data_IF_217999938270
#
_entry.id   IF_217999938270
#
_cell.length_a   1.000
_cell.length_b   1.000
_cell.length_c   1.000
_cell.angle_alpha   90.00
_cell.angle_beta   90.00
_cell.angle_gamma   90.00
#
_symmetry.space_group_name_H-M   'P 1'
#
loop_
_entity.id
_entity.type
_entity.pdbx_description
1 polymer ?
#
# COMPACT_ATOMS: atom_id res chain seq x y z
N UNK A 1 -14.91 39.40 9.35
CA UNK A 1 -16.05 38.39 8.87
C UNK A 1 -16.31 37.70 8.01
N UNK A 2 -15.93 38.26 6.83
CA UNK A 2 -15.53 36.83 5.81
C UNK A 2 -15.06 35.70 5.80
N UNK A 3 -13.16 35.91 6.39
CA UNK A 3 -12.29 35.06 6.53
C UNK A 3 -12.93 34.28 7.14
N UNK A 4 -13.29 34.62 8.64
CA UNK A 4 -13.66 33.63 9.63
C UNK A 4 -14.68 32.87 9.42
N UNK A 5 -16.01 33.20 8.62
CA UNK A 5 -17.11 32.64 8.14
C UNK A 5 -16.45 31.47 6.68
N UNK A 6 -16.19 31.48 6.32
CA UNK A 6 -15.61 30.87 5.33
C UNK A 6 -14.50 29.89 5.90
N UNK A 7 -13.77 30.26 7.37
CA UNK A 7 -13.00 28.77 7.94
C UNK A 7 -13.76 28.05 8.72
N UNK A 8 -15.11 28.71 9.25
CA UNK A 8 -16.10 27.56 9.38
C UNK A 8 -16.84 27.14 8.38
N UNK A 9 -17.44 27.57 7.76
CA UNK A 9 -17.89 26.77 6.15
C UNK A 9 -16.79 25.14 6.06
N UNK A 10 -15.81 25.76 5.87
CA UNK A 10 -14.84 24.92 5.66
C UNK A 10 -14.75 23.70 6.48
N UNK A 11 -14.77 23.86 8.23
CA UNK A 11 -14.50 23.23 8.98
C UNK A 11 -16.02 22.50 9.02
N UNK A 12 -17.26 22.89 8.84
CA UNK A 12 -18.31 22.31 8.74
C UNK A 12 -18.17 21.27 7.29
N UNK A 13 -17.83 21.72 6.39
CA UNK A 13 -18.10 21.12 5.10
C UNK A 13 -17.03 19.55 5.34
N UNK A 14 -15.74 19.69 6.00
CA UNK A 14 -14.75 18.56 6.44
C UNK A 14 -15.53 17.99 7.05
N UNK A 15 -16.10 18.53 8.57
CA UNK A 15 -16.59 17.59 9.20
C UNK A 15 -17.80 16.83 8.81
N UNK A 16 -18.72 17.27 7.79
CA UNK A 16 -19.58 16.57 7.05
C UNK A 16 -19.36 15.12 5.85
N UNK A 17 -17.77 15.66 5.46
CA UNK A 17 -17.24 14.69 4.39
C UNK A 17 -16.90 13.33 4.75
N UNK A 18 -15.98 14.09 6.51
CA UNK A 18 -15.48 12.59 7.12
C UNK A 18 -16.44 12.20 7.97
N UNK A 19 -17.30 12.38 8.38
CA UNK A 19 -18.45 11.83 9.23
C UNK A 19 -17.91 11.96 11.26
N UNK A 20 -17.19 12.54 11.41
CA UNK A 20 -16.50 13.02 12.67
C UNK A 20 -17.34 13.40 13.70
N UNK A 21 -17.35 13.13 14.37
CA UNK A 21 -18.28 13.41 15.96
C UNK A 21 -18.22 15.00 16.15
N UNK A 22 -18.85 15.89 16.77
CA UNK A 22 -19.26 17.02 16.58
C UNK A 22 -18.29 17.82 17.51
N UNK A 23 -17.40 17.13 18.75
CA UNK A 23 -16.72 17.40 19.44
C UNK A 23 -14.81 17.55 19.56
N UNK A 24 -14.22 16.92 18.24
CA UNK A 24 -13.02 16.97 18.02
C UNK A 24 -12.30 18.29 18.51
N UNK A 25 -12.82 18.93 17.66
CA UNK A 25 -12.38 20.16 18.23
C UNK A 25 -11.94 21.06 19.37
N UNK A 26 -12.60 20.58 20.36
CA UNK A 26 -12.57 20.31 22.19
C UNK A 26 -11.50 19.90 22.20
N UNK A 27 -11.03 18.90 21.75
CA UNK A 27 -9.33 17.74 22.08
C UNK A 27 -8.56 18.41 21.71
N UNK A 28 -8.44 19.59 20.51
CA UNK A 28 -7.16 19.74 20.09
C UNK A 28 -7.31 21.67 20.65
N UNK A 29 -8.24 21.97 21.20
CA UNK A 29 -7.70 23.28 22.18
C UNK A 29 -6.73 23.17 22.90
N UNK A 30 -5.70 24.50 23.08
CA UNK A 30 -4.47 23.82 23.65
C UNK A 30 -4.70 24.19 25.23
N UNK A 31 -4.47 23.47 25.83
CA UNK A 31 -4.37 23.91 27.41
C UNK A 31 -4.25 25.12 28.11
N UNK A 32 -4.87 25.83 28.04
CA UNK A 32 -4.94 27.44 29.27
C UNK A 32 -4.61 27.01 30.11
N UNK A 33 -2.60 27.33 30.05
CA UNK A 33 -2.12 27.81 30.99
C UNK A 33 -2.60 28.89 31.63
N UNK A 34 -2.79 28.76 33.01
CA UNK A 34 -3.73 29.61 33.71
C UNK A 34 -1.91 30.58 34.21
N UNK A 35 -2.83 32.04 33.70
CA UNK A 35 -1.83 33.46 34.06
C UNK A 35 -1.39 34.31 32.87
N UNK A 36 -1.71 34.13 31.64
CA UNK A 36 -1.10 34.99 30.45
C UNK A 36 -2.40 35.68 29.55
N UNK A 37 -2.36 37.10 29.84
CA UNK A 37 -3.33 38.04 29.01
C UNK A 37 -3.30 37.76 27.64
N UNK A 38 -4.45 37.84 26.89
CA UNK A 38 -4.62 37.37 25.75
C UNK A 38 -4.06 37.86 24.80
N UNK A 39 -2.61 37.83 24.28
CA UNK A 39 -1.99 38.73 23.28
C UNK A 39 -2.62 38.39 21.89
N UNK A 40 -3.76 39.27 21.31
CA UNK A 40 -4.40 38.87 20.03
C UNK A 40 -4.17 38.48 18.86
N UNK A 41 -2.88 37.65 19.13
CA UNK A 41 -1.84 36.75 18.12
C UNK A 41 -1.72 35.23 18.03
N UNK A 42 -2.90 34.65 19.26
CA UNK A 42 -3.31 33.36 18.78
C UNK A 42 -4.38 33.46 17.67
N UNK A 43 -3.96 33.96 16.44
CA UNK A 43 -4.77 34.22 15.55
C UNK A 43 -4.78 32.89 14.72
N UNK A 44 -6.09 32.12 14.62
CA UNK A 44 -6.10 30.84 13.41
C UNK A 44 -4.67 31.55 12.38
N UNK A 45 -3.53 31.80 11.87
CA UNK A 45 -3.15 31.17 10.59
C UNK A 45 -3.69 30.66 9.91
N UNK A 46 -4.20 31.08 8.75
CA UNK A 46 -4.51 30.85 7.76
C UNK A 46 -3.59 29.09 7.11
N UNK A 47 -2.26 29.42 7.19
CA UNK A 47 -1.27 28.36 7.09
C UNK A 47 -1.62 27.39 8.04
N UNK A 48 -1.67 27.27 9.25
CA UNK A 48 -1.85 26.32 10.36
C UNK A 48 -2.84 25.41 10.03
N UNK A 49 -4.13 26.44 9.37
CA UNK A 49 -5.20 25.66 9.48
C UNK A 49 -5.04 25.51 8.16
N UNK A 50 -4.04 25.37 7.17
CA UNK A 50 -4.65 24.75 5.90
C UNK A 50 -3.64 23.39 5.95
N UNK A 51 -2.66 23.47 6.70
CA UNK A 51 -1.62 22.44 7.00
C UNK A 51 -2.61 21.45 7.89
N UNK A 52 -3.39 21.58 8.76
CA UNK A 52 -4.26 20.39 9.28
C UNK A 52 -5.49 20.44 7.94
N UNK A 53 -5.95 20.52 7.18
CA UNK A 53 -6.54 20.48 6.33
C UNK A 53 -5.80 19.47 5.53
N UNK A 54 -4.74 19.97 4.68
CA UNK A 54 -4.06 18.64 4.10
C UNK A 54 -3.86 17.64 4.72
N UNK A 55 -3.28 17.42 6.11
CA UNK A 55 -3.41 16.49 6.99
C UNK A 55 -4.12 15.15 7.25
N UNK A 56 -5.46 16.37 7.59
CA UNK A 56 -6.71 15.50 7.59
C UNK A 56 -7.21 14.88 5.90
N UNK A 57 -7.08 15.31 4.96
CA UNK A 57 -7.30 14.60 3.69
C UNK A 57 -6.23 13.66 3.16
N UNK A 58 -5.07 13.68 3.49
CA UNK A 58 -4.17 12.37 3.68
C UNK A 58 -4.19 11.81 4.41
N UNK A 59 -4.77 11.85 5.59
CA UNK A 59 -5.45 10.61 6.44
C UNK A 59 -6.09 10.00 6.21
N UNK A 60 -7.20 10.50 5.22
CA UNK A 60 -8.48 9.43 4.55
C UNK A 60 -7.80 8.94 3.60
N UNK A 61 -7.13 9.46 3.21
CA UNK A 61 -6.76 8.59 1.69
C UNK A 61 -6.19 7.32 2.19
N UNK A 62 -4.98 7.59 3.10
CA UNK A 62 -4.00 6.57 3.35
C UNK A 62 -5.20 5.37 4.21
N UNK A 63 -5.87 5.93 4.95
CA UNK A 63 -7.14 4.95 5.49
C UNK A 63 -8.12 4.57 4.50
N UNK A 64 -8.34 4.76 3.42
CA UNK A 64 -8.69 4.06 2.01
C UNK A 64 -8.27 3.07 1.81
N UNK A 65 -6.78 3.62 1.38
CA UNK A 65 -5.84 2.07 1.34
C UNK A 65 -5.78 0.89 1.94
N UNK A 66 -5.49 1.44 3.33
CA UNK A 66 -5.78 0.36 4.29
C UNK A 66 -6.98 -0.43 4.20
N UNK A 67 -8.07 0.36 4.17
CA UNK A 67 -9.22 -0.84 4.54
C UNK A 67 -9.86 -1.58 3.04
N UNK A 68 -8.93 -1.17 2.22
CA UNK A 68 -9.52 -2.03 0.93
C UNK A 68 -8.10 -2.85 0.92
N UNK A 69 -6.95 -3.11 1.96
CA UNK A 69 -6.24 -3.96 2.16
C UNK A 69 -6.90 -5.04 2.98
N UNK A 70 -6.81 -4.49 3.94
CA UNK A 70 -7.85 -5.45 4.96
C UNK A 70 -8.73 -6.19 4.91
N UNK A 71 -9.74 -5.64 3.67
CA UNK A 71 -10.76 -6.15 3.26
C UNK A 71 -10.59 -7.18 2.46
N UNK A 72 -9.95 -7.17 1.66
CA UNK A 72 -8.76 -8.16 0.72
C UNK A 72 -8.07 -9.26 1.88
N UNK A 73 -7.48 -8.98 2.67
CA UNK A 73 -6.82 -9.99 3.72
C UNK A 73 -7.98 -10.52 4.56
N UNK A 74 -9.19 -9.93 4.49
CA UNK A 74 -10.36 -10.65 5.24
C UNK A 74 -11.31 -11.83 4.48
N UNK A 75 -10.84 -10.70 2.84
CA UNK A 75 -11.92 -11.92 2.12
C UNK A 75 -10.87 -13.50 1.60
N UNK A 76 -10.11 -13.41 1.95
CA UNK A 76 -8.98 -14.64 1.32
C UNK A 76 -8.80 -15.39 3.01
N UNK A 77 -9.12 -14.50 4.33
CA UNK A 77 -8.87 -15.65 5.73
C UNK A 77 -10.43 -16.07 5.25
N UNK A 78 -11.72 -15.72 4.94
CA UNK A 78 -13.00 -16.07 4.92
C UNK A 78 -12.87 -17.61 3.71
N UNK A 79 -12.21 -17.57 2.67
CA UNK A 79 -12.49 -18.54 1.71
C UNK A 79 -11.49 -19.31 2.08
N UNK A 80 -10.54 -19.45 2.89
CA UNK A 80 -9.47 -20.49 3.70
C UNK A 80 -10.28 -21.36 4.70
N UNK A 81 -11.12 -20.29 5.80
CA UNK A 81 -11.66 -20.60 6.37
C UNK A 81 -13.11 -21.51 6.19
N UNK A 82 -13.35 -21.10 4.97
CA UNK A 82 -14.42 -22.35 4.18
C UNK A 82 -14.16 -23.80 3.58
N UNK A 83 -13.45 -24.55 4.14
CA UNK A 83 -12.83 -25.61 4.05
C UNK A 83 -13.80 -26.68 2.99
N UNK A 84 -13.82 -27.15 2.20
CA UNK A 84 -14.91 -28.45 1.79
C UNK A 84 -14.94 -29.42 2.41
N UNK A 85 -15.96 -30.17 3.14
CA UNK A 85 -15.87 -31.49 3.56
C UNK A 85 -15.58 -32.51 3.01
N UNK A 86 -14.27 -32.78 3.37
CA UNK A 86 -13.28 -33.90 2.86
C UNK A 86 -14.20 -35.60 2.73
N UNK A 87 -15.25 -35.57 3.24
CA UNK A 87 -16.51 -36.29 2.38
C UNK A 87 -16.50 -36.70 1.30
N UNK A 88 -17.38 -35.23 0.88
CA UNK A 88 -17.28 -34.44 -0.38
C UNK A 88 -16.44 -35.04 -1.32
N UNK A 89 -15.31 -34.76 -1.41
CA UNK A 89 -14.30 -34.90 -2.18
C UNK A 89 -13.72 -36.73 -2.37
N UNK A 90 -13.61 -37.33 -0.61
CA UNK A 90 -13.67 -38.82 -0.91
C UNK A 90 -15.07 -39.70 -1.49
N UNK A 91 -15.71 -38.62 -1.14
CA UNK A 91 -17.09 -39.59 -2.09
C UNK A 91 -17.40 -39.41 -3.63
N UNK A 92 -17.06 -38.40 -3.86
CA UNK A 92 -16.74 -37.98 -5.75
C UNK A 92 -15.50 -39.06 -6.37
N UNK A 93 -14.54 -39.54 -5.71
CA UNK A 93 -13.44 -40.23 -6.44
C UNK A 93 -13.44 -41.76 -6.07
N UNK A 94 -14.74 -42.38 -5.23
CA UNK A 94 -15.48 -43.55 -5.15
C UNK A 94 -16.20 -43.48 -6.25
N UNK A 95 -17.28 -42.92 -6.86
CA UNK A 95 -18.39 -42.90 -7.35
C UNK A 95 -17.42 -42.69 -8.79
N UNK A 96 -16.70 -41.91 -8.76
CA UNK A 96 -15.81 -41.92 -10.45
C UNK A 96 -15.53 -43.59 -10.47
N UNK A 97 -14.38 -43.97 -9.59
CA UNK A 97 -13.83 -45.79 -9.66
C UNK A 97 -15.24 -46.31 -9.88
N UNK A 98 -16.41 -46.22 -9.57
CA UNK A 98 -17.50 -47.46 -9.93
C UNK A 98 -17.67 -47.33 -11.20
N UNK A 99 -18.08 -45.58 -11.89
CA UNK A 99 -18.41 -45.58 -13.31
C UNK A 99 -17.24 -46.18 -14.28
N UNK A 100 -16.39 -45.08 -13.71
CA UNK A 100 -15.04 -46.10 -14.77
C UNK A 100 -15.05 -47.35 -15.12
N UNK A 101 -14.99 -48.33 -13.85
CA UNK A 101 -15.18 -49.72 -14.34
C UNK A 101 -16.42 -50.42 -14.51
N UNK A 102 -18.17 -49.21 -14.16
CA UNK A 102 -18.95 -49.68 -15.40
C UNK A 102 -18.75 -49.85 -17.05
N UNK A 103 -17.97 -48.34 -16.80
CA UNK A 103 -17.80 -47.94 -18.61
C UNK A 103 -17.45 -49.26 -19.52
N UNK A 104 -16.42 -50.03 -19.21
CA UNK A 104 -16.42 -51.28 -20.12
C UNK A 104 -17.26 -52.12 -20.29
N UNK A 105 -18.06 -52.70 -19.72
CA UNK A 105 -19.58 -53.37 -19.45
C UNK A 105 -20.28 -52.74 -20.83
N UNK A 106 -20.58 -51.15 -20.43
CA UNK A 106 -21.72 -50.45 -21.38
C UNK A 106 -21.01 -50.10 -22.41
N UNK A 107 -19.70 -50.34 -22.81
CA UNK A 107 -19.09 -49.88 -24.28
C UNK A 107 -18.80 -51.76 -24.93
N UNK A 108 -18.89 -52.44 -24.50
CA UNK A 108 -18.80 -54.07 -24.60
C UNK A 108 -19.82 -53.86 -26.27
N UNK A 109 -20.66 -53.76 -26.21
CA UNK A 109 -21.63 -54.09 -27.31
C UNK A 109 -21.43 -53.41 -28.00
N UNK A 110 -21.39 -51.75 -28.45
CA UNK A 110 -21.13 -50.88 -29.13
C UNK A 110 -19.46 -51.17 -29.79
N UNK A 111 -18.58 -50.99 -29.41
CA UNK A 111 -17.01 -51.18 -29.58
C UNK A 111 -16.05 -52.54 -29.72
N UNK A 112 -16.58 -53.53 -29.42
CA UNK A 112 -16.05 -54.99 -29.36
C UNK A 112 -15.26 -54.95 -28.44
N UNK A 113 -14.14 -55.22 -29.51
CA UNK A 113 -12.17 -55.70 -29.16
C UNK A 113 -11.47 -54.65 -29.26
N UNK A 114 -12.32 -53.32 -29.30
CA UNK A 114 -11.47 -52.27 -28.83
C UNK A 114 -12.23 -51.38 -28.05
N UNK A 115 -12.65 -52.06 -27.22
CA UNK A 115 -13.42 -51.35 -25.86
C UNK A 115 -12.39 -50.90 -24.68
N UNK A 116 -11.15 -51.88 -24.34
CA UNK A 116 -10.23 -51.66 -23.56
C UNK A 116 -9.49 -50.45 -23.58
N UNK A 117 -9.27 -49.94 -24.84
CA UNK A 117 -8.70 -48.50 -25.57
C UNK A 117 -9.63 -47.43 -25.41
N UNK A 118 -10.77 -47.54 -25.61
CA UNK A 118 -11.74 -46.47 -25.58
C UNK A 118 -12.08 -46.38 -24.02
N UNK A 119 -12.40 -47.40 -23.05
CA UNK A 119 -12.66 -47.39 -21.90
C UNK A 119 -11.46 -46.64 -21.21
N UNK A 120 -10.46 -46.98 -21.58
CA UNK A 120 -8.96 -46.24 -20.37
C UNK A 120 -8.66 -44.63 -20.83
N UNK A 121 -9.15 -44.40 -22.03
CA UNK A 121 -8.96 -42.83 -22.55
C UNK A 121 -10.08 -42.30 -21.62
N UNK A 122 -11.25 -42.66 -21.86
CA UNK A 122 -12.61 -42.07 -21.01
C UNK A 122 -11.99 -41.96 -19.28
N UNK A 123 -11.50 -42.79 -18.71
CA UNK A 123 -11.05 -43.46 -17.44
C UNK A 123 -10.05 -42.38 -17.44
N UNK A 124 -9.30 -42.22 -17.93
CA UNK A 124 -7.86 -41.16 -17.76
C UNK A 124 -8.45 -39.82 -18.28
N UNK A 125 -9.13 -39.24 -19.02
CA UNK A 125 -10.39 -37.46 -19.01
C UNK A 125 -10.97 -37.72 -17.72
N UNK A 126 -11.49 -38.33 -17.35
CA UNK A 126 -12.71 -38.41 -16.23
C UNK A 126 -11.78 -38.10 -14.75
N UNK A 127 -11.02 -39.42 -15.05
CA UNK A 127 -10.23 -39.44 -13.44
C UNK A 127 -9.12 -37.82 -13.97
N UNK A 128 -8.50 -37.75 -14.67
CA UNK A 128 -7.90 -36.29 -15.00
C UNK A 128 -8.47 -35.24 -14.50
N UNK A 129 -9.84 -34.85 -15.13
CA UNK A 129 -10.79 -33.82 -14.38
C UNK A 129 -11.07 -34.00 -12.53
N UNK A 130 -11.06 -35.22 -11.97
CA UNK A 130 -10.80 -35.58 -10.52
C UNK A 130 -9.63 -34.81 -10.45
N UNK A 131 -8.80 -35.19 -10.58
CA UNK A 131 -7.35 -34.17 -9.81
C UNK A 131 -7.24 -32.89 -9.84
N UNK A 132 -8.04 -32.65 -10.79
CA UNK A 132 -7.66 -31.33 -11.15
C UNK A 132 -8.63 -30.74 -10.47
N UNK A 133 -9.89 -31.32 -10.46
CA UNK A 133 -10.91 -30.67 -9.61
C UNK A 133 -10.67 -30.62 -7.74
N UNK A 134 -9.63 -30.92 -7.03
CA UNK A 134 -9.08 -31.35 -6.22
C UNK A 134 -7.79 -30.49 -5.88
N UNK A 135 -7.02 -30.30 -6.82
CA UNK A 135 -6.38 -28.95 -7.48
C UNK A 135 -6.84 -27.52 -7.34
N UNK A 136 -8.00 -27.44 -7.76
CA UNK A 136 -8.93 -26.11 -8.03
C UNK A 136 -9.86 -26.05 -6.19
N UNK A 137 -9.72 -27.29 -5.30
CA UNK A 137 -10.77 -26.66 -4.47
C UNK A 137 -9.24 -26.40 -3.36
N UNK A 138 -8.30 -26.40 -3.55
CA UNK A 138 -7.10 -26.12 -2.66
C UNK A 138 -6.42 -24.62 -3.03
N UNK A 139 -6.41 -23.47 -3.80
CA UNK A 139 -6.03 -22.48 -4.40
C UNK A 139 -5.14 -22.04 -4.00
N UNK A 140 -4.74 -21.70 -2.52
CA UNK A 140 -3.48 -21.35 -1.90
C UNK A 140 -2.77 -22.18 -1.58
N UNK A 141 -2.91 -23.16 -2.45
CA UNK A 141 -1.94 -24.75 -2.14
C UNK A 141 -0.73 -24.41 -3.52
N UNK A 142 -1.77 -24.46 -4.43
CA UNK A 142 -1.44 -23.83 -5.59
C UNK A 142 -0.03 -22.37 -6.37
N UNK A 143 -1.29 -21.64 -5.50
CA UNK A 143 -0.57 -20.45 -5.62
C UNK A 143 0.23 -19.64 -4.87
N UNK A 144 1.30 -19.27 -4.98
CA UNK A 144 2.40 -19.02 -3.59
C UNK A 144 1.85 -17.75 -3.49
N UNK A 145 0.87 -17.79 -2.28
CA UNK A 145 0.38 -16.56 -1.11
C UNK A 145 1.82 -15.51 -0.66
N UNK A 146 2.32 -16.41 -0.10
CA UNK A 146 3.23 -16.08 0.65
C UNK A 146 4.53 -14.99 -0.62
N UNK A 147 4.52 -15.60 -1.62
CA UNK A 147 5.39 -15.10 -2.86
C UNK A 147 4.94 -13.89 -2.66
N UNK A 148 3.46 -13.44 -3.00
CA UNK A 148 3.13 -12.13 -3.77
C UNK A 148 3.21 -11.54 -2.05
N UNK A 149 2.93 -11.96 -1.04
CA UNK A 149 3.15 -10.94 0.40
C UNK A 149 4.41 -10.48 -0.18
N UNK A 150 5.27 -11.22 0.00
CA UNK A 150 7.04 -10.78 0.25
C UNK A 150 6.87 -9.49 -0.96
N UNK A 151 6.44 -9.46 -2.07
CA UNK A 151 6.82 -9.01 -3.07
C UNK A 151 6.20 -7.83 -2.67
N UNK A 152 5.01 -7.75 -2.15
CA UNK A 152 4.62 -6.22 -1.69
C UNK A 152 5.05 -5.73 -0.73
N UNK A 153 5.35 -6.52 0.11
CA UNK A 153 6.53 -6.25 1.25
C UNK A 153 7.47 -5.44 0.81
N UNK A 154 8.26 -6.17 0.35
CA UNK A 154 9.46 -5.19 -0.81
C UNK A 154 9.04 -3.87 -1.61
N UNK A 155 7.73 -4.08 -2.00
CA UNK A 155 7.88 -2.88 -2.70
C UNK A 155 7.22 -1.78 -2.09
N UNK A 156 6.42 -1.80 -0.76
CA UNK A 156 6.21 -1.10 0.14
C UNK A 156 7.70 -0.79 1.19
N UNK A 157 8.77 -1.55 1.27
CA UNK A 157 9.97 -0.91 2.23
C UNK A 157 11.16 0.24 1.07
N UNK A 158 11.14 -0.47 -0.41
CA UNK A 158 11.26 0.28 -1.75
C UNK A 158 10.92 1.53 -1.12
N UNK A 159 9.67 1.69 -1.76
CA UNK A 159 9.02 3.47 -1.66
C UNK A 159 9.18 3.87 -0.44
N UNK A 160 9.41 3.58 0.71
CA UNK A 160 9.85 4.17 2.26
C UNK A 160 11.29 4.32 1.95
N UNK A 161 12.38 3.71 1.38
CA UNK A 161 13.43 3.84 0.75
C UNK A 161 13.72 4.95 0.61
N UNK A 162 12.62 4.88 -1.16
CA UNK A 162 13.46 6.22 -2.05
C UNK A 162 12.20 7.36 -1.16
N UNK A 163 11.35 7.48 -0.76
CA UNK A 163 10.79 8.53 -0.15
C UNK A 163 11.98 8.88 1.07
N UNK A 164 12.86 7.89 1.71
CA UNK A 164 13.37 8.86 2.70
C UNK A 164 14.86 9.55 2.18
N UNK A 165 15.31 8.62 0.75
CA UNK A 165 16.38 9.29 -0.04
C UNK A 165 15.96 11.02 -0.40
N UNK A 166 14.68 10.51 -0.89
CA UNK A 166 14.56 11.59 -2.11
C UNK A 166 14.25 13.24 -0.75
N UNK A 167 14.05 12.81 0.69
CA UNK A 167 14.12 13.81 1.19
C UNK A 167 15.86 14.50 1.85
N UNK A 168 16.95 12.89 1.97
CA UNK A 168 18.50 13.19 1.68
C UNK A 168 18.75 14.06 0.44
N UNK A 169 18.75 14.33 -0.50
CA UNK A 169 18.81 14.62 -1.57
C UNK A 169 18.45 16.24 -1.29
N UNK A 170 17.38 16.61 -1.24
CA UNK A 170 16.40 17.39 -1.24
C UNK A 170 17.68 18.25 -0.15
N UNK A 171 17.57 17.88 1.30
CA UNK A 171 18.63 18.71 2.26
C UNK A 171 19.97 19.07 2.06
N UNK A 172 20.63 17.90 0.92
CA UNK A 172 21.83 18.43 0.60
C UNK A 172 22.15 19.29 -0.82
N UNK A 173 20.93 19.45 -1.36
CA UNK A 173 20.83 20.83 -2.51
C UNK A 173 20.38 21.99 -1.86
N UNK A 174 19.32 22.04 -0.47
CA UNK A 174 19.34 23.11 0.50
C UNK A 174 20.74 23.62 1.03
N UNK A 175 21.14 22.81 1.37
CA UNK A 175 22.93 23.01 2.02
C UNK A 175 23.50 23.75 0.76
N UNK A 176 23.72 23.28 -0.32
CA UNK A 176 24.52 23.27 -1.33
C UNK A 176 24.04 24.79 -1.45
N UNK A 177 22.83 25.21 -1.84
CA UNK A 177 22.61 26.56 -2.20
C UNK A 177 22.38 27.53 -1.11
N UNK A 178 22.62 27.48 -0.04
CA UNK A 178 23.22 28.04 1.41
C UNK A 178 24.59 28.69 1.50
N UNK A 179 25.56 27.69 1.39
CA UNK A 179 26.53 27.63 1.26
C UNK A 179 27.49 28.20 -0.14
N UNK A 180 26.61 27.91 -1.03
CA UNK A 180 27.31 28.19 -2.47
C UNK A 180 27.96 29.84 -2.28
N UNK A 181 26.75 30.44 -1.87
CA UNK A 181 27.36 32.26 -1.71
C UNK A 181 28.51 32.51 -1.31
N UNK A 182 28.76 31.73 0.30
CA UNK A 182 29.88 31.96 1.33
C UNK A 182 30.89 31.29 0.80
N UNK A 183 31.13 30.75 -0.35
CA UNK A 183 32.48 30.17 -0.66
C UNK A 183 32.67 30.84 -2.05
N UNK A 184 32.32 31.66 -2.74
CA UNK A 184 32.52 32.24 -3.40
C UNK A 184 32.99 33.40 -3.32
N UNK A 185 32.09 33.92 -2.31
CA UNK A 185 32.82 35.33 -1.24
C UNK A 185 34.23 34.64 -0.58
N UNK A 186 34.13 33.60 -0.09
CA UNK A 186 35.52 33.10 0.16
C UNK A 186 37.02 33.46 -0.73
N UNK A 187 36.32 32.49 -1.82
CA UNK A 187 37.35 32.40 -2.59
C UNK A 187 37.36 33.83 -3.65
N UNK A 188 36.83 34.62 -3.60
CA UNK A 188 36.89 36.20 -4.09
C UNK A 188 37.92 36.83 -2.99
N UNK A 189 37.85 36.58 -1.80
CA UNK A 189 38.54 36.61 -0.88
C UNK A 189 40.19 36.27 -0.92
N UNK A 190 40.56 35.50 -0.98
CA UNK A 190 41.72 34.83 -1.21
C UNK A 190 42.16 35.20 -2.80
N UNK A 191 41.70 35.26 -3.36
CA UNK A 191 41.74 35.88 -4.92
C UNK A 191 42.69 37.30 -4.73
N UNK A 192 41.86 38.23 -4.51
CA UNK A 192 42.09 39.73 -3.82
C UNK A 192 42.96 39.64 -2.86
N UNK A 193 43.61 39.02 -1.77
CA UNK A 193 44.86 38.82 -1.17
C UNK A 193 46.15 38.36 -1.99
N UNK A 194 45.76 37.41 -3.06
CA UNK A 194 46.82 36.62 -3.78
C UNK A 194 47.31 37.69 -4.78
N UNK A 195 46.68 38.62 -5.57
CA UNK A 195 47.00 39.58 -6.02
C UNK A 195 47.47 40.46 -5.43
N UNK A 196 47.11 41.01 -4.10
CA UNK A 196 47.43 42.14 -2.98
C UNK A 196 49.03 41.80 -2.41
N UNK A 197 49.87 40.68 -2.54
CA UNK A 197 50.92 39.71 -2.26
C UNK A 197 51.86 39.97 -3.33
N UNK A 198 51.08 39.91 -4.85
CA UNK A 198 52.05 39.78 -5.70
C UNK A 198 52.51 41.43 -6.64
N UNK A 199 51.42 42.13 -6.00
CA UNK A 199 51.89 43.80 -6.72
C UNK A 199 53.10 44.26 -5.36
N UNK A 200 53.08 43.58 -3.48
CA UNK A 200 53.81 44.02 -3.15
C UNK A 200 55.21 43.32 -3.09
N UNK A 201 55.16 41.98 -3.98
CA UNK A 201 56.36 41.47 -4.10
C UNK A 201 57.06 42.28 -5.35
N UNK A 202 56.46 43.49 -6.18
CA UNK A 202 57.20 44.43 -7.04
C UNK A 202 57.29 45.08 -6.94
N UNK A 203 57.08 45.85 -6.02
CA UNK A 203 57.66 47.43 -5.13
C UNK A 203 58.87 47.02 -4.32
N UNK A 204 59.72 46.27 -4.09
CA UNK A 204 60.75 46.25 -3.58
C UNK A 204 61.99 45.80 -4.60
#
# INVERSE_FOLDING_TARGET
>A
MAAAMVITLAMTYIQQTCGLPGDIWATWAPDRVDGDEPSSRVAFSPLVFLSGLVWTFIGQLLERHFQRLCGAMGACERIHRTPIPTAFTRHCSRFLMVWCNAMPFVLWPIVGTATPLAATFVAWAMLGTEDIGVQVEEPFDVLPLFQYCQGIAATCDGMVKDAHNDHITLSKDLEVERTGPQILVEDMGALEASFNMRNAAQKL
#
